data_IF_157035592259
#
_entry.id   IF_157035592259
#
_cell.length_a   1.000
_cell.length_b   1.000
_cell.length_c   1.000
_cell.angle_alpha   90.00
_cell.angle_beta   90.00
_cell.angle_gamma   90.00
#
_symmetry.space_group_name_H-M   'P 1'
#
loop_
_entity.id
_entity.type
_entity.pdbx_description
1 polymer ?
#
# COMPACT_ATOMS: atom_id res chain seq x y z
N UNK A 1 -25.52 10.09 -14.21
CA UNK A 1 -24.16 11.05 -15.08
C UNK A 1 -23.20 9.90 -14.45
N UNK A 2 -22.32 9.90 -15.14
CA UNK A 2 -21.04 9.25 -14.70
C UNK A 2 -20.21 10.29 -13.77
N UNK A 3 -19.31 9.92 -12.75
CA UNK A 3 -18.84 10.90 -11.16
C UNK A 3 -17.26 10.18 -11.55
N UNK A 4 -16.63 11.18 -11.87
CA UNK A 4 -14.78 10.89 -12.16
C UNK A 4 -14.25 11.78 -10.78
N UNK A 5 -13.40 10.91 -10.40
CA UNK A 5 -12.47 11.77 -8.78
C UNK A 5 -11.06 11.71 -9.29
N UNK A 6 -10.54 12.50 -8.67
CA UNK A 6 -9.13 12.68 -8.95
C UNK A 6 -8.33 12.37 -7.30
N UNK A 7 -7.19 11.77 -7.33
CA UNK A 7 -6.33 11.91 -6.41
C UNK A 7 -4.70 11.52 -7.07
N UNK A 8 -3.79 11.75 -5.66
CA UNK A 8 -2.74 11.83 -6.10
C UNK A 8 -1.64 11.01 -7.08
N UNK A 9 -1.85 11.30 -8.36
CA UNK A 9 -1.18 10.59 -9.16
C UNK A 9 -2.30 9.27 -9.89
N UNK A 10 -3.75 9.38 -9.73
CA UNK A 10 -4.26 8.50 -9.66
C UNK A 10 -6.15 9.51 -10.79
N UNK A 11 -6.37 8.31 -11.39
CA UNK A 11 -7.70 9.10 -11.65
C UNK A 11 -8.78 7.65 -11.53
N UNK A 12 -10.07 8.43 -10.81
CA UNK A 12 -11.38 7.18 -10.71
C UNK A 12 -12.37 7.87 -11.55
N UNK A 13 -12.52 6.73 -12.08
CA UNK A 13 -13.74 6.89 -13.38
C UNK A 13 -14.14 5.26 -12.86
N UNK A 14 -16.06 5.16 -13.50
CA UNK A 14 -16.99 3.59 -14.07
C UNK A 14 -15.80 2.81 -14.62
N UNK A 15 -16.04 1.66 -14.03
CA UNK A 15 -15.48 0.72 -15.35
C UNK A 15 -16.31 0.73 -16.59
N UNK A 16 -15.39 0.35 -17.64
CA UNK A 16 -15.57 0.56 -19.21
C UNK A 16 -15.56 -0.98 -19.69
N UNK A 17 -15.81 -1.28 -20.76
CA UNK A 17 -15.61 -2.90 -21.64
C UNK A 17 -13.80 -2.65 -21.90
N UNK A 18 -13.48 -1.99 -22.06
CA UNK A 18 -12.04 -1.91 -22.32
C UNK A 18 -11.08 -2.26 -21.28
N UNK A 19 -11.72 -2.39 -20.02
CA UNK A 19 -11.18 -2.51 -18.68
C UNK A 19 -11.28 -4.02 -18.61
N UNK A 20 -11.78 -4.75 -19.42
CA UNK A 20 -11.97 -6.15 -19.23
C UNK A 20 -11.48 -6.81 -18.75
N UNK A 21 -9.98 -7.11 -19.97
CA UNK A 21 -9.00 -7.27 -19.70
C UNK A 21 -8.10 -7.49 -18.50
N UNK A 22 -7.83 -6.28 -18.00
CA UNK A 22 -6.84 -6.13 -16.86
C UNK A 22 -7.82 -6.62 -15.78
N UNK A 23 -9.55 -6.29 -15.58
CA UNK A 23 -9.89 -6.71 -14.52
C UNK A 23 -9.94 -8.30 -14.34
N UNK A 24 -10.06 -9.20 -15.30
CA UNK A 24 -9.85 -10.81 -15.73
C UNK A 24 -7.84 -11.07 -15.02
N UNK A 25 -7.33 -10.17 -15.59
CA UNK A 25 -6.13 -10.70 -15.03
C UNK A 25 -5.68 -10.42 -13.38
N UNK A 26 -6.36 -8.81 -13.24
CA UNK A 26 -6.54 -8.86 -11.37
C UNK A 26 -6.81 -10.20 -10.69
N UNK A 27 -7.95 -10.45 -11.51
CA UNK A 27 -8.98 -11.70 -10.33
C UNK A 27 -8.18 -12.93 -10.88
N UNK A 28 -7.16 -13.52 -11.60
CA UNK A 28 -5.94 -14.29 -11.97
C UNK A 28 -5.84 -14.85 -10.32
N UNK A 29 -4.84 -13.72 -9.96
CA UNK A 29 -4.19 -13.72 -8.64
C UNK A 29 -4.25 -14.09 -7.31
N UNK A 30 -3.93 -15.49 -6.87
CA UNK A 30 -3.99 -16.31 -5.83
C UNK A 30 -4.64 -15.15 -4.46
N UNK A 31 -3.84 -13.87 -3.86
CA UNK A 31 -3.72 -13.30 -3.13
C UNK A 31 -4.56 -12.67 -3.09
N UNK A 32 -5.06 -11.93 -4.51
CA UNK A 32 -6.54 -11.06 -4.33
C UNK A 32 -7.55 -12.16 -3.84
N UNK A 33 -7.30 -13.23 -4.56
CA UNK A 33 -8.75 -14.44 -5.06
C UNK A 33 -8.95 -14.54 -3.37
N UNK A 34 -7.91 -14.59 -2.53
CA UNK A 34 -8.40 -14.73 -0.72
C UNK A 34 -9.35 -13.71 -0.07
N UNK A 35 -9.55 -12.83 -1.00
CA UNK A 35 -10.10 -11.90 0.27
C UNK A 35 -11.70 -11.14 -0.92
N UNK A 36 -11.48 -11.58 -2.19
CA UNK A 36 -12.83 -11.23 -2.50
C UNK A 36 -14.01 -12.55 -2.67
N UNK A 37 -15.21 -11.42 -2.09
CA UNK A 37 -16.64 -12.79 -1.96
C UNK A 37 -16.84 -12.78 -3.85
N UNK A 38 -15.93 -12.81 -4.54
CA UNK A 38 -16.34 -13.07 -6.11
C UNK A 38 -15.21 -12.96 -6.68
N UNK A 39 -15.06 -14.51 -7.59
CA UNK A 39 -13.85 -14.68 -7.93
C UNK A 39 -14.61 -14.34 -9.28
N UNK A 40 -13.51 -13.83 -10.08
CA UNK A 40 -13.85 -13.81 -11.78
C UNK A 40 -13.20 -14.94 -12.73
N UNK A 41 -13.23 -15.68 -13.10
CA UNK A 41 -12.91 -16.98 -14.02
C UNK A 41 -12.50 -16.57 -15.50
N UNK A 42 -13.75 -16.34 -16.09
CA UNK A 42 -13.88 -16.33 -17.41
C UNK A 42 -14.13 -14.74 -17.92
N UNK A 43 -14.41 -14.44 -19.05
CA UNK A 43 -14.55 -13.68 -19.70
C UNK A 43 -16.39 -12.80 -19.42
N UNK A 44 -17.15 -13.83 -19.48
CA UNK A 44 -18.84 -14.13 -18.91
C UNK A 44 -19.09 -13.60 -18.06
N UNK A 45 -18.76 -14.19 -17.17
CA UNK A 45 -18.80 -13.23 -15.48
C UNK A 45 -17.87 -12.16 -15.74
N UNK A 46 -16.77 -12.04 -16.51
CA UNK A 46 -16.45 -10.59 -16.04
C UNK A 46 -16.89 -9.78 -16.89
N UNK A 47 -17.73 -9.57 -17.95
CA UNK A 47 -19.27 -8.74 -18.34
C UNK A 47 -19.88 -8.76 -17.86
N UNK A 48 -20.80 -10.06 -16.99
CA UNK A 48 -21.91 -9.58 -16.21
C UNK A 48 -20.82 -9.10 -15.13
N UNK A 49 -20.07 -9.09 -14.45
CA UNK A 49 -19.93 -7.62 -13.26
C UNK A 49 -19.87 -6.19 -13.71
N UNK A 50 -19.16 -6.16 -14.92
CA UNK A 50 -19.34 -4.82 -15.21
C UNK A 50 -20.35 -4.26 -15.58
N UNK A 51 -21.40 -5.13 -16.14
CA UNK A 51 -23.06 -4.84 -16.19
C UNK A 51 -23.56 -4.62 -14.72
N UNK A 52 -23.39 -5.51 -13.74
CA UNK A 52 -23.65 -5.38 -12.26
C UNK A 52 -23.24 -3.92 -12.05
N UNK A 53 -21.92 -3.49 -12.26
CA UNK A 53 -21.45 -2.22 -11.53
C UNK A 53 -22.07 -1.13 -12.56
N UNK A 54 -22.24 -1.30 -13.51
CA UNK A 54 -23.08 -0.08 -14.54
C UNK A 54 -24.43 -0.14 -14.41
N UNK A 55 -25.33 -0.83 -13.91
CA UNK A 55 -26.84 -1.14 -13.56
C UNK A 55 -26.44 -0.69 -11.97
N UNK A 56 -25.92 -0.67 -10.92
CA UNK A 56 -25.65 -0.22 -9.88
C UNK A 56 -24.94 1.20 -10.00
N UNK A 57 -24.85 1.64 -11.23
CA UNK A 57 -24.64 3.35 -11.27
C UNK A 57 -25.99 4.05 -11.79
N UNK A 58 -26.28 3.59 -12.29
CA UNK A 58 -27.88 4.13 -12.50
C UNK A 58 -29.03 3.71 -11.95
N UNK A 59 -28.59 2.91 -10.93
CA UNK A 59 -29.81 2.42 -9.87
C UNK A 59 -29.48 3.24 -8.71
N UNK A 60 -28.11 4.01 -8.14
CA UNK A 60 -27.37 4.20 -7.07
C UNK A 60 -27.42 3.49 -6.11
N UNK A 61 -27.40 2.33 -6.56
CA UNK A 61 -27.36 1.26 -5.56
C UNK A 61 -25.52 0.88 -5.16
N UNK A 62 -25.20 0.74 -6.50
CA UNK A 62 -23.42 1.32 -5.76
C UNK A 62 -22.66 2.36 -6.73
N UNK A 63 -21.37 2.52 -6.29
CA UNK A 63 -20.42 3.44 -7.00
C UNK A 63 -19.54 3.08 -7.16
N UNK A 64 -19.21 2.09 -8.16
CA UNK A 64 -18.05 1.16 -7.85
C UNK A 64 -17.02 1.69 -9.50
N UNK A 65 -15.90 1.98 -8.61
CA UNK A 65 -14.86 3.17 -9.37
C UNK A 65 -13.82 2.25 -10.06
N UNK A 66 -13.01 2.19 -11.15
CA UNK A 66 -11.73 1.62 -11.69
C UNK A 66 -10.87 2.84 -11.54
N UNK A 67 -9.57 2.34 -10.28
CA UNK A 67 -8.75 3.27 -10.11
C UNK A 67 -7.64 3.10 -11.05
N UNK A 68 -7.12 3.94 -12.02
CA UNK A 68 -6.28 4.17 -13.04
C UNK A 68 -5.61 4.92 -12.99
N UNK A 69 -4.10 4.99 -14.03
CA UNK A 69 -2.99 6.26 -13.81
C UNK A 69 -3.58 7.57 -14.17
N UNK A 70 -2.91 8.71 -13.39
CA UNK A 70 -3.81 10.00 -13.85
C UNK A 70 -4.06 10.35 -15.09
N UNK A 71 -3.82 10.10 -16.01
CA UNK A 71 -3.64 10.47 -17.67
C UNK A 71 -5.01 9.22 -18.20
N UNK A 72 -5.56 8.24 -17.22
CA UNK A 72 -6.15 6.95 -17.92
C UNK A 72 -5.64 6.64 -18.93
N UNK A 73 -4.56 6.53 -18.87
CA UNK A 73 -3.34 6.17 -20.05
C UNK A 73 -2.59 4.47 -20.14
N UNK A 74 -3.15 4.72 -18.60
CA UNK A 74 -2.75 2.66 -18.73
C UNK A 74 -4.25 1.91 -17.80
N UNK A 75 -3.77 0.85 -17.76
CA UNK A 75 -4.97 -0.35 -17.26
C UNK A 75 -5.11 0.11 -15.95
N UNK A 76 -6.75 -0.35 -15.04
CA UNK A 76 -6.50 -0.33 -14.13
C UNK A 76 -5.51 -0.80 -13.08
N UNK A 77 -5.03 -0.41 -12.05
CA UNK A 77 -4.34 -0.93 -11.21
C UNK A 77 -4.89 -1.30 -9.92
N UNK A 78 -6.07 -0.62 -9.60
CA UNK A 78 -7.54 -0.96 -8.29
C UNK A 78 -8.81 -0.61 -8.75
N UNK A 79 -9.65 -1.35 -7.81
CA UNK A 79 -11.28 -0.77 -7.12
C UNK A 79 -11.51 -0.05 -6.18
N UNK A 80 -12.50 0.84 -6.26
CA UNK A 80 -12.66 1.25 -5.10
C UNK A 80 -14.09 1.43 -5.45
N UNK A 81 -15.58 0.98 -4.47
CA UNK A 81 -16.70 1.31 -4.46
C UNK A 81 -17.40 1.45 -2.97
N UNK A 82 -18.13 2.11 -3.12
CA UNK A 82 -19.24 2.40 -2.19
C UNK A 82 -20.91 1.75 -2.49
N UNK A 83 -20.98 1.21 -1.66
CA UNK A 83 -22.14 0.46 -1.60
C UNK A 83 -23.77 0.82 -1.44
N UNK A 84 -24.51 1.98 -1.99
CA UNK A 84 -25.37 3.16 -1.62
C UNK A 84 -26.20 2.43 -0.19
N UNK A 85 -26.64 1.31 -0.75
CA UNK A 85 -27.51 0.84 0.29
C UNK A 85 -27.13 0.72 1.90
N UNK A 86 -25.88 0.49 1.87
CA UNK A 86 -25.13 -0.22 3.59
C UNK A 86 -24.07 1.14 3.90
N UNK A 87 -24.15 2.25 3.10
CA UNK A 87 -22.60 2.83 2.99
C UNK A 87 -21.12 2.16 3.02
N UNK A 88 -21.14 0.94 2.61
CA UNK A 88 -19.90 0.03 3.22
C UNK A 88 -18.71 0.24 1.58
N UNK A 89 -17.91 1.02 2.29
CA UNK A 89 -16.54 0.78 1.78
C UNK A 89 -15.94 -0.34 1.14
N UNK A 90 -15.16 -0.63 0.13
CA UNK A 90 -14.70 -1.74 -0.74
C UNK A 90 -13.69 -1.49 -1.40
N UNK A 91 -12.27 -1.82 -1.44
CA UNK A 91 -11.11 -1.69 -2.59
C UNK A 91 -10.57 -3.34 -2.76
N UNK A 92 -10.10 -3.09 -3.66
CA UNK A 92 -8.49 -4.21 -3.82
C UNK A 92 -7.39 -2.92 -4.85
N UNK A 93 -6.92 -3.76 -5.37
CA UNK A 93 -5.38 -3.07 -5.65
C UNK A 93 -4.47 -4.62 -6.43
N UNK A 94 -4.48 -4.37 -7.97
CA UNK A 94 -4.21 -5.48 -8.78
C UNK A 94 -2.71 -5.90 -8.52
N UNK A 95 -2.54 -7.04 -9.01
CA UNK A 95 -0.87 -7.56 -8.58
C UNK A 95 0.08 -6.86 -8.81
N UNK A 96 0.14 -6.07 -9.81
CA UNK A 96 1.62 -4.84 -10.41
C UNK A 96 0.80 -3.72 -9.54
N UNK A 97 0.68 -3.59 -7.94
CA UNK A 97 0.13 -2.36 -7.49
C UNK A 97 -0.17 -2.84 -5.84
N UNK A 98 0.92 -3.46 -5.58
CA UNK A 98 1.28 -3.25 -3.67
C UNK A 98 2.13 -3.05 -2.53
N UNK A 99 2.98 -2.22 -3.50
CA UNK A 99 4.11 -1.34 -2.50
C UNK A 99 4.16 0.62 -2.65
N UNK A 100 3.49 0.68 -3.86
CA UNK A 100 3.04 2.51 -3.78
C UNK A 100 1.87 3.30 -2.83
N UNK A 101 0.73 2.96 -2.32
CA UNK A 101 0.34 3.92 -2.01
C UNK A 101 -1.33 3.87 -2.60
N UNK A 102 -1.51 2.97 -4.03
CA UNK A 102 -2.78 2.75 -4.77
C UNK A 102 -4.32 2.97 -3.55
N UNK A 103 -4.41 1.89 -2.91
CA UNK A 103 -5.51 1.46 -2.04
C UNK A 103 -5.74 3.01 -1.31
N UNK A 104 -4.81 3.10 -0.42
CA UNK A 104 -5.32 4.64 0.52
C UNK A 104 -5.62 5.95 -0.26
N UNK A 105 -5.30 6.23 -1.34
CA UNK A 105 -5.37 7.36 -2.48
C UNK A 105 -6.89 7.26 -2.91
N UNK A 106 -7.11 5.98 -3.26
CA UNK A 106 -8.26 5.89 -4.02
C UNK A 106 -9.46 5.76 -2.73
N UNK A 107 -9.32 5.13 -1.85
CA UNK A 107 -10.26 5.19 -0.88
C UNK A 107 -10.54 6.56 0.12
N UNK A 108 -9.14 7.47 -0.04
CA UNK A 108 -9.44 8.76 1.11
C UNK A 108 -10.54 9.53 -0.46
N UNK A 109 -10.27 9.41 -1.30
CA UNK A 109 -10.88 10.39 -2.56
C UNK A 109 -12.21 10.16 -2.55
N UNK A 110 -12.79 8.84 -2.62
CA UNK A 110 -14.23 8.25 -2.52
C UNK A 110 -14.86 8.19 -1.35
N UNK A 111 -13.62 8.11 0.35
CA UNK A 111 -14.21 8.64 1.50
C UNK A 111 -14.92 10.25 1.66
N UNK A 112 -13.92 10.77 0.59
CA UNK A 112 -14.35 12.55 1.08
C UNK A 112 -15.34 12.71 0.24
N UNK A 113 -15.65 12.03 -1.00
CA UNK A 113 -17.13 12.55 -2.07
C UNK A 113 -18.18 11.72 -1.78
N UNK A 114 -18.27 10.62 -1.29
CA UNK A 114 -19.36 9.98 -0.67
C UNK A 114 -19.91 10.40 0.70
N UNK A 115 -19.47 10.98 1.25
CA UNK A 115 -19.49 11.56 3.10
C UNK A 115 -20.16 13.60 2.34
N UNK A 116 -19.38 13.74 1.50
CA UNK A 116 -20.24 15.15 1.01
C UNK A 116 -21.10 15.36 0.25
N UNK A 117 -21.83 14.39 -0.40
CA UNK A 117 -22.50 13.90 -1.37
C UNK A 117 -23.72 12.94 -1.64
N UNK A 118 -23.71 11.99 -1.15
CA UNK A 118 -24.30 10.86 -0.27
C UNK A 118 -25.44 11.12 0.83
N UNK A 119 -26.47 10.48 1.18
CA UNK A 119 -27.18 10.94 2.28
C UNK A 119 -26.84 9.96 3.17
N UNK A 120 -25.72 10.07 4.11
CA UNK A 120 -24.96 8.77 4.67
C UNK A 120 -24.48 9.67 5.94
N UNK A 121 -24.38 9.33 6.96
CA UNK A 121 -23.49 10.18 8.02
C UNK A 121 -22.45 9.68 8.32
N UNK A 122 -22.07 8.08 8.16
CA UNK A 122 -21.04 7.66 8.35
C UNK A 122 -20.55 7.19 7.06
N UNK A 123 -19.02 6.26 6.59
CA UNK A 123 -19.01 4.83 5.95
C UNK A 123 -18.30 3.75 6.61
N UNK A 124 -19.04 2.57 6.94
CA UNK A 124 -18.41 1.05 7.10
C UNK A 124 -17.20 0.49 5.70
N UNK A 125 -15.88 0.23 6.69
CA UNK A 125 -15.35 -0.70 5.96
C UNK A 125 -15.04 -2.01 6.83
N UNK A 126 -15.27 -2.89 6.26
CA UNK A 126 -15.10 -4.62 6.22
C UNK A 126 -14.31 -5.24 6.01
N UNK A 127 -13.43 -5.59 6.78
CA UNK A 127 -12.43 -7.07 6.17
C UNK A 127 -11.82 -7.81 6.72
N UNK A 128 -11.60 -8.69 6.80
CA UNK A 128 -11.03 -10.08 7.53
C UNK A 128 -9.93 -9.47 8.12
N UNK A 129 -10.00 -9.98 9.50
CA UNK A 129 -8.92 -9.34 10.59
C UNK A 129 -7.28 -10.10 10.25
N UNK A 130 -7.14 -11.17 9.57
CA UNK A 130 -5.87 -11.32 8.92
C UNK A 130 -5.65 -10.59 8.02
N UNK A 131 -6.08 -9.79 7.41
CA UNK A 131 -5.55 -8.52 6.38
C UNK A 131 -5.45 -7.82 7.19
N UNK A 132 -4.33 -7.95 7.55
CA UNK A 132 -3.43 -6.73 8.16
C UNK A 132 -3.04 -5.69 6.97
N UNK A 133 -2.93 -5.44 5.93
CA UNK A 133 -3.17 -4.65 4.66
C UNK A 133 -4.04 -3.70 4.43
N UNK A 134 -5.33 -4.08 4.75
CA UNK A 134 -6.26 -3.58 4.98
C UNK A 134 -6.63 -2.58 6.16
N UNK A 135 -6.18 -3.39 7.08
CA UNK A 135 -6.42 -2.85 8.25
C UNK A 135 -5.44 -1.09 8.42
N UNK A 136 -4.27 -1.39 7.90
CA UNK A 136 -3.25 -0.12 7.77
C UNK A 136 -3.59 0.33 6.43
N UNK A 137 -4.78 0.26 5.45
CA UNK A 137 -5.07 1.37 4.79
C UNK A 137 -6.27 1.90 5.61
N UNK A 138 -7.24 0.98 6.36
CA UNK A 138 -8.10 1.57 7.00
C UNK A 138 -7.70 2.62 8.19
N UNK A 139 -6.97 2.86 8.97
CA UNK A 139 -6.51 3.46 9.66
C UNK A 139 -5.76 4.73 9.01
N UNK A 140 -4.66 4.92 7.82
CA UNK A 140 -4.46 5.77 7.45
C UNK A 140 -5.42 6.50 6.46
N UNK A 141 -6.66 6.01 6.64
CA UNK A 141 -7.61 6.94 5.91
C UNK A 141 -8.47 7.58 7.08
N UNK A 142 -8.25 7.35 8.45
CA UNK A 142 -9.53 7.88 9.23
C UNK A 142 -10.54 6.99 9.34
N UNK A 143 -9.97 5.90 9.30
CA UNK A 143 -11.48 4.88 9.54
C UNK A 143 -11.39 4.19 10.63
N UNK A 144 -11.58 4.81 12.01
CA UNK A 144 -11.37 4.02 14.14
C UNK A 144 -12.03 2.30 13.50
N UNK A 145 -10.82 1.60 14.12
CA UNK A 145 -11.82 0.38 14.70
C UNK A 145 -12.82 0.32 15.32
N UNK A 146 -14.18 0.01 15.14
CA UNK A 146 -15.46 -0.24 15.98
C UNK A 146 -15.83 -1.21 16.50
N UNK A 147 -15.57 -2.40 15.80
CA UNK A 147 -16.02 -3.69 16.10
C UNK A 147 -15.15 -4.76 15.68
N UNK A 148 -14.95 -5.68 16.31
CA UNK A 148 -14.41 -7.52 16.02
C UNK A 148 -15.83 -7.73 16.04
N UNK A 149 -16.03 -8.57 14.37
CA UNK A 149 -17.06 -9.22 14.17
C UNK A 149 -16.51 -10.44 14.13
N UNK A 150 -17.85 -11.30 14.27
CA UNK A 150 -17.34 -12.94 14.25
C UNK A 150 -17.36 -13.48 13.26
N UNK A 151 -17.04 -14.62 12.68
CA UNK A 151 -17.16 -15.19 11.08
C UNK A 151 -18.49 -15.47 10.80
N UNK A 152 -18.76 -15.30 9.52
CA UNK A 152 -19.90 -15.61 8.86
C UNK A 152 -19.74 -16.27 7.70
N UNK A 153 -19.49 -17.68 7.61
CA UNK A 153 -19.21 -18.52 6.65
C UNK A 153 -20.84 -18.83 5.58
N UNK A 154 -20.93 -19.27 4.26
CA UNK A 154 -19.16 -19.47 3.81
C UNK A 154 -18.90 -18.20 3.29
N UNK A 155 -19.22 -17.03 2.99
CA UNK A 155 -18.93 -15.72 2.41
C UNK A 155 -17.39 -15.27 3.44
N UNK A 156 -17.60 -15.37 4.69
CA UNK A 156 -16.57 -14.29 5.56
C UNK A 156 -16.05 -15.81 6.32
N UNK A 157 -15.26 -16.20 5.94
CA UNK A 157 -15.03 -17.64 6.75
C UNK A 157 -13.69 -17.60 8.45
N UNK A 158 -13.85 -15.99 8.48
CA UNK A 158 -13.05 -16.05 9.29
C UNK A 158 -13.42 -14.74 10.36
N UNK A 159 -12.89 -14.16 11.43
CA UNK A 159 -13.26 -12.95 11.94
C UNK A 159 -12.99 -11.54 10.70
N UNK A 160 -14.04 -10.39 11.36
CA UNK A 160 -13.31 -9.57 10.42
C UNK A 160 -13.23 -7.92 11.36
N UNK A 161 -12.33 -6.78 11.14
CA UNK A 161 -12.64 -5.92 11.27
C UNK A 161 -14.09 -5.01 10.93
N UNK A 162 -14.85 -4.24 11.44
CA UNK A 162 -15.39 -3.23 11.01
C UNK A 162 -14.65 -2.02 11.23
N UNK A 163 -14.12 -1.25 10.44
CA UNK A 163 -13.81 0.15 10.86
C UNK A 163 -15.08 1.22 10.56
N UNK A 164 -14.99 2.50 10.83
CA UNK A 164 -15.89 3.42 10.49
C UNK A 164 -15.59 4.79 10.52
N UNK A 165 -15.73 5.63 9.19
CA UNK A 165 -15.48 6.96 9.22
C UNK A 165 -16.65 7.79 9.55
N UNK A 166 -17.09 8.51 10.06
CA UNK A 166 -17.79 9.41 10.25
C UNK A 166 -18.07 10.76 9.23
N UNK A 167 -19.17 11.24 8.88
CA UNK A 167 -19.08 12.86 8.46
C UNK A 167 -18.91 13.64 9.49
N UNK A 168 -17.82 14.93 9.39
CA UNK A 168 -17.74 15.77 10.23
C UNK A 168 -18.86 16.74 11.05
N UNK A 169 -19.01 16.35 12.08
CA UNK A 169 -20.68 17.48 12.43
C UNK A 169 -20.31 19.06 12.35
N UNK A 170 -21.22 19.51 10.93
CA UNK A 170 -21.27 20.44 10.90
C UNK A 170 -21.54 21.41 11.99
N UNK A 171 -20.44 22.31 11.56
CA UNK A 171 -19.97 23.46 12.73
C UNK A 171 -18.47 24.32 12.12
N UNK A 172 -18.97 25.21 12.09
CA UNK A 172 -17.40 26.30 11.62
C UNK A 172 -16.15 25.76 11.10
N UNK A 173 -16.25 25.10 10.09
CA UNK A 173 -15.59 25.30 8.60
C UNK A 173 -15.68 26.35 7.87
N UNK A 174 -14.90 26.97 6.78
CA UNK A 174 -15.18 27.43 5.98
C UNK A 174 -16.06 27.01 4.97
N UNK A 175 -16.84 27.84 3.98
CA UNK A 175 -17.91 27.33 2.60
C UNK A 175 -17.21 26.55 1.90
N UNK A 176 -17.62 25.11 2.07
CA UNK A 176 -16.85 24.11 0.87
C UNK A 176 -17.17 24.78 -0.68
N UNK A 177 -16.84 24.61 -1.23
CA UNK A 177 -16.26 25.02 -2.78
C UNK A 177 -17.16 24.07 -3.58
N UNK A 178 -18.03 24.39 -4.56
CA UNK A 178 -19.02 23.60 -5.50
C UNK A 178 -17.71 23.00 -6.62
N UNK A 179 -18.14 21.79 -6.97
CA UNK A 179 -17.59 20.52 -7.68
C UNK A 179 -17.67 21.79 -9.31
N UNK A 180 -16.91 21.89 -9.80
CA UNK A 180 -16.77 22.39 -10.94
C UNK A 180 -15.48 21.53 -11.91
N UNK A 181 -15.94 21.10 -12.96
CA UNK A 181 -15.05 20.17 -13.94
C UNK A 181 -13.72 21.03 -14.65
N UNK A 182 -12.69 21.00 -14.25
CA UNK A 182 -11.95 21.94 -15.42
C UNK A 182 -10.23 20.98 -15.24
N UNK A 183 -9.70 21.66 -16.45
CA UNK A 183 -8.64 20.65 -16.99
C UNK A 183 -7.59 21.30 -16.68
N UNK A 184 -5.97 21.17 -16.02
CA UNK A 184 -5.09 21.56 -16.16
C UNK A 184 -3.85 20.83 -16.17
N UNK A 185 -2.85 21.15 -16.97
CA UNK A 185 -1.22 20.60 -16.39
C UNK A 185 -0.58 20.29 -15.21
N UNK A 186 0.04 19.90 -14.91
CA UNK A 186 1.07 19.46 -13.97
C UNK A 186 2.04 20.50 -14.21
N UNK A 187 2.93 21.15 -12.73
CA UNK A 187 3.85 21.82 -12.00
C UNK A 187 5.58 21.25 -12.01
N UNK A 188 6.59 21.27 -12.59
CA UNK A 188 7.50 21.06 -12.21
C UNK A 188 8.08 20.38 -10.57
N UNK A 189 7.27 20.66 -9.56
CA UNK A 189 8.02 20.17 -8.33
C UNK A 189 7.93 18.88 -7.49
N UNK A 190 7.42 18.08 -8.54
CA UNK A 190 7.52 16.32 -8.06
C UNK A 190 8.78 15.67 -8.23
N UNK A 191 10.06 16.49 -8.91
CA UNK A 191 11.41 15.88 -8.73
C UNK A 191 12.36 15.31 -7.76
N UNK A 192 11.84 16.16 -6.58
CA UNK A 192 12.77 16.43 -5.43
C UNK A 192 12.58 14.95 -4.85
N UNK A 193 13.19 13.89 -5.01
CA UNK A 193 13.35 12.82 -4.07
C UNK A 193 14.61 12.06 -3.94
N UNK A 194 16.04 11.73 -5.31
CA UNK A 194 16.56 11.30 -5.69
C UNK A 194 18.20 11.76 -4.62
N UNK A 195 17.82 12.60 -3.08
CA UNK A 195 19.06 13.54 -2.77
C UNK A 195 19.15 12.58 -1.34
N UNK A 196 18.74 11.50 -0.61
CA UNK A 196 19.07 11.26 0.86
C UNK A 196 19.85 10.19 1.07
N UNK A 197 20.21 9.40 -0.19
CA UNK A 197 21.17 8.14 -0.53
C UNK A 197 22.68 8.74 -0.86
N UNK A 198 22.66 9.73 -1.60
CA UNK A 198 24.14 10.24 -1.54
C UNK A 198 24.57 11.34 -0.48
N UNK A 199 23.88 11.90 0.61
CA UNK A 199 24.53 12.16 1.57
C UNK A 199 25.17 11.11 2.69
N UNK A 200 25.21 10.02 2.37
CA UNK A 200 25.53 8.96 3.48
C UNK A 200 26.71 7.99 2.59
N UNK A 201 27.25 8.68 1.10
CA UNK A 201 28.30 8.15 0.62
C UNK A 201 29.68 8.48 1.37
N UNK A 202 30.51 7.63 1.63
CA UNK A 202 32.09 7.70 2.04
C UNK A 202 31.42 7.39 4.01
N UNK A 203 30.08 7.50 4.63
CA UNK A 203 30.54 7.10 6.17
C UNK A 203 30.34 5.62 5.72
N UNK A 204 30.35 5.05 7.47
CA UNK A 204 31.07 3.76 7.51
C UNK A 204 29.24 3.02 8.18
N UNK A 205 28.93 1.97 7.83
CA UNK A 205 28.18 0.99 8.38
C UNK A 205 28.82 0.69 9.93
N UNK A 206 27.47 1.42 10.72
CA UNK A 206 28.14 0.91 12.25
C UNK A 206 27.26 -0.06 12.71
N UNK A 207 25.95 0.24 12.33
CA UNK A 207 24.55 -0.87 12.95
C UNK A 207 23.44 -0.95 11.97
N UNK A 208 23.13 -2.42 11.45
CA UNK A 208 22.51 -2.97 10.94
C UNK A 208 21.05 -3.53 11.75
N UNK A 209 19.89 -3.01 11.49
CA UNK A 209 18.67 -3.33 12.52
C UNK A 209 17.32 -3.58 12.02
N UNK A 210 17.16 -5.07 12.28
CA UNK A 210 15.42 -5.97 11.56
C UNK A 210 14.30 -5.82 12.33
N UNK A 211 13.43 -4.99 12.02
CA UNK A 211 12.57 -5.25 12.60
C UNK A 211 11.52 -6.56 12.22
N UNK A 212 11.26 -7.98 12.72
CA UNK A 212 10.72 -8.86 12.47
C UNK A 212 9.19 -8.50 13.35
N UNK A 213 8.00 -9.26 12.70
CA UNK A 213 6.70 -9.70 13.70
C UNK A 213 7.40 -11.18 14.31
N UNK A 214 6.87 -10.98 15.53
CA UNK A 214 6.66 -12.59 16.27
C UNK A 214 5.12 -12.63 16.68
N UNK A 215 4.59 -13.51 16.69
CA UNK A 215 3.75 -14.35 17.06
C UNK A 215 3.82 -15.39 18.54
N UNK A 216 3.09 -15.18 19.36
CA UNK A 216 3.68 -15.73 21.04
C UNK A 216 3.54 -17.13 20.62
N UNK A 217 4.66 -17.78 21.23
CA UNK A 217 5.19 -19.28 20.58
C UNK A 217 5.73 -19.46 19.58
N UNK A 218 6.21 -18.68 18.84
CA UNK A 218 6.41 -19.01 17.55
C UNK A 218 8.19 -17.95 17.48
N UNK A 219 9.10 -19.32 16.75
CA UNK A 219 10.46 -18.48 16.38
C UNK A 219 10.32 -17.52 15.33
N UNK A 220 10.34 -16.27 15.32
CA UNK A 220 10.48 -15.00 14.65
C UNK A 220 11.74 -15.37 13.43
N UNK A 221 11.21 -14.99 11.74
CA UNK A 221 11.84 -14.98 11.32
C UNK A 221 12.52 -13.44 10.56
N UNK A 222 13.16 -13.27 10.48
CA UNK A 222 14.43 -11.87 10.67
C UNK A 222 15.01 -11.28 9.57
N UNK A 223 14.23 -12.38 8.46
CA UNK A 223 14.96 -12.19 6.78
C UNK A 223 13.93 -11.33 5.90
N UNK A 224 13.06 -10.99 6.72
CA UNK A 224 11.36 -10.11 6.12
C UNK A 224 11.37 -9.13 7.12
N UNK A 225 10.42 -7.88 6.84
CA UNK A 225 10.16 -6.65 7.66
C UNK A 225 11.55 -5.69 7.25
N UNK A 226 10.86 -4.61 7.58
CA UNK A 226 11.76 -2.95 7.46
C UNK A 226 13.01 -3.15 8.21
N UNK A 227 14.34 -2.58 7.55
CA UNK A 227 15.63 -2.68 8.23
C UNK A 227 15.76 -1.37 8.29
N UNK A 228 16.82 -0.53 9.41
CA UNK A 228 17.35 0.45 9.37
C UNK A 228 19.10 0.47 9.35
N UNK A 229 19.77 1.18 8.50
CA UNK A 229 21.23 1.29 8.52
C UNK A 229 21.76 2.27 9.56
N UNK A 230 22.70 2.34 10.52
CA UNK A 230 23.38 3.34 10.78
C UNK A 230 24.61 3.86 10.60
N UNK A 231 24.97 4.63 10.16
CA UNK A 231 26.76 5.04 10.22
C UNK A 231 27.37 6.02 10.79
N UNK A 232 28.81 5.78 10.88
CA UNK A 232 29.81 6.10 11.79
C UNK A 232 29.47 7.80 12.36
N UNK A 233 29.02 8.79 11.26
CA UNK A 233 28.70 10.37 11.67
C UNK A 233 27.33 10.33 12.26
N UNK A 234 26.11 9.50 13.01
CA UNK A 234 25.22 9.21 13.64
C UNK A 234 24.07 9.64 12.52
N UNK A 235 24.24 9.82 11.52
CA UNK A 235 22.97 9.62 10.58
C UNK A 235 22.57 8.26 10.64
N UNK A 236 21.55 7.98 9.81
CA UNK A 236 20.83 6.79 9.41
C UNK A 236 19.91 6.87 8.47
N UNK A 237 19.47 5.40 7.98
CA UNK A 237 17.92 5.59 7.04
C UNK A 237 17.56 3.88 7.62
N UNK A 238 16.24 4.55 7.39
CA UNK A 238 15.20 3.18 7.36
C UNK A 238 14.75 2.99 5.78
N UNK A 239 14.14 2.03 5.77
CA UNK A 239 13.94 1.29 4.63
C UNK A 239 12.45 0.01 4.76
N UNK A 240 11.26 0.11 4.31
CA UNK A 240 9.99 -0.52 4.43
C UNK A 240 9.23 -0.39 2.83
N UNK A 241 8.00 -0.65 2.70
CA UNK A 241 7.03 -0.89 1.86
C UNK A 241 5.89 -0.97 1.60
N UNK A 242 5.18 -0.05 0.82
CA UNK A 242 3.59 0.57 0.89
C UNK A 242 2.72 -0.16 -0.13
N UNK A 243 2.21 0.24 -1.12
CA UNK A 243 1.23 -0.14 -2.40
C UNK A 243 0.81 0.26 -4.38
N UNK A 244 1.89 -0.18 -5.57
CA UNK A 244 2.55 -0.78 -6.16
C UNK A 244 3.80 -2.33 -6.39
N UNK A 245 4.63 -2.21 -5.76
CA UNK A 245 5.43 -2.68 -4.49
C UNK A 245 6.99 -2.36 -4.13
N UNK A 246 7.35 -1.29 -4.61
CA UNK A 246 8.49 -0.33 -4.32
C UNK A 246 8.72 0.26 -2.65
N UNK A 247 10.32 0.25 -2.58
CA UNK A 247 10.81 0.55 -1.82
C UNK A 247 10.43 1.83 -1.21
N UNK A 248 10.16 2.51 0.16
CA UNK A 248 10.20 3.40 0.92
C UNK A 248 11.58 3.78 1.20
N UNK A 249 12.08 5.03 1.37
CA UNK A 249 13.30 5.44 2.60
C UNK A 249 13.31 6.44 3.02
N UNK A 250 13.35 6.94 4.47
CA UNK A 250 13.70 8.02 5.16
C UNK A 250 14.90 8.02 5.94
N UNK A 251 15.56 9.01 5.81
CA UNK A 251 16.92 9.51 6.42
C UNK A 251 16.03 9.92 7.76
N UNK A 252 17.29 9.59 8.34
CA UNK A 252 17.11 9.78 10.13
C UNK A 252 18.50 10.14 10.78
N UNK A 253 18.53 11.04 11.95
CA UNK A 253 19.45 11.05 12.75
C UNK A 253 19.47 10.55 13.92
N UNK A 254 20.49 10.46 14.77
CA UNK A 254 21.33 10.10 16.02
C UNK A 254 20.25 10.74 17.42
N UNK A 255 19.52 10.36 17.59
CA UNK A 255 18.22 10.28 18.53
C UNK A 255 16.78 10.34 18.19
N UNK A 256 16.49 10.17 16.97
CA UNK A 256 15.09 9.82 16.22
C UNK A 256 14.70 8.43 16.51
N UNK A 257 12.85 8.82 17.26
CA UNK A 257 12.49 7.13 17.44
C UNK A 257 11.60 7.00 15.94
N UNK A 258 12.40 6.53 15.24
CA UNK A 258 11.71 5.80 14.08
C UNK A 258 10.95 4.62 14.18
N UNK A 259 11.22 4.04 15.66
CA UNK A 259 10.37 2.46 15.66
C UNK A 259 9.23 2.89 16.73
N UNK A 260 9.08 4.29 16.64
CA UNK A 260 7.46 4.38 17.63
C UNK A 260 6.10 3.66 16.80
N UNK A 261 6.48 4.25 15.41
CA UNK A 261 5.29 3.67 14.38
C UNK A 261 5.29 1.83 14.15
N UNK A 262 5.91 1.15 15.32
CA UNK A 262 6.08 -0.17 15.25
C UNK A 262 6.48 -0.74 16.54
N UNK A 263 6.20 0.07 17.85
CA UNK A 263 6.80 -0.51 19.12
C UNK A 263 5.19 -0.62 19.48
N UNK A 264 4.08 -0.74 18.88
CA UNK A 264 2.85 -1.12 19.72
C UNK A 264 2.62 -2.98 19.80
N UNK A 265 2.29 -3.25 20.63
CA UNK A 265 1.83 -4.56 20.73
C UNK A 265 0.25 -4.89 20.24
N UNK A 266 0.15 -5.76 19.35
CA UNK A 266 -0.96 -6.89 19.13
C UNK A 266 -1.37 -8.13 20.08
N UNK A 267 -2.47 -8.41 20.24
CA UNK A 267 -3.42 -9.60 21.27
C UNK A 267 -2.67 -10.45 20.65
N UNK A 268 -2.16 -10.79 19.79
CA UNK A 268 -1.95 -11.58 18.79
C UNK A 268 -0.42 -11.55 18.37
N UNK A 269 0.58 -10.37 18.43
CA UNK A 269 1.99 -10.29 18.03
C UNK A 269 2.34 -9.34 18.51
N UNK A 270 3.62 -8.91 17.93
CA UNK A 270 4.64 -7.63 18.33
C UNK A 270 5.76 -7.59 17.55
N UNK A 271 6.24 -6.34 17.04
CA UNK A 271 7.56 -5.80 16.29
C UNK A 271 8.64 -5.73 17.40
N UNK A 272 9.72 -6.90 16.60
CA UNK A 272 11.18 -7.04 17.55
C UNK A 272 12.30 -6.66 16.90
N UNK A 273 12.65 -5.46 17.19
CA UNK A 273 14.44 -4.84 16.66
C UNK A 273 15.61 -5.73 17.04
N UNK A 274 15.96 -6.27 16.15
CA UNK A 274 17.25 -7.59 16.14
C UNK A 274 18.05 -6.69 15.71
N UNK A 275 19.70 -6.65 16.03
CA UNK A 275 20.57 -6.17 15.52
C UNK A 275 21.12 -7.62 14.95
N UNK A 276 21.35 -6.87 13.56
CA UNK A 276 21.52 -7.64 12.34
C UNK A 276 23.04 -7.70 11.45
N UNK A 277 23.76 -6.62 12.33
CA UNK A 277 25.04 -6.30 12.10
C UNK A 277 26.11 -7.75 11.88
N UNK A 278 26.14 -8.28 12.62
CA UNK A 278 27.03 -9.78 12.17
C UNK A 278 26.37 -10.92 11.66
N UNK A 279 25.40 -10.47 10.35
CA UNK A 279 24.20 -11.75 10.16
C UNK A 279 24.68 -10.99 8.64
N UNK A 280 24.82 -12.44 7.75
CA UNK A 280 24.36 -12.13 6.37
C UNK A 280 23.17 -11.60 6.10
N UNK A 281 23.07 -10.59 5.11
CA UNK A 281 24.17 -9.89 4.24
C UNK A 281 25.23 -8.72 5.21
N UNK A 282 24.71 -8.09 5.96
CA UNK A 282 25.23 -7.09 6.20
C UNK A 282 26.54 -7.26 7.11
N UNK A 283 26.94 -8.34 7.82
CA UNK A 283 28.22 -9.21 8.12
C UNK A 283 28.96 -9.02 7.49
N UNK A 284 29.27 -8.79 5.75
CA UNK A 284 30.24 -8.34 4.94
C UNK A 284 30.23 -7.37 4.49
N UNK A 285 29.41 -6.52 5.09
CA UNK A 285 29.63 -4.41 4.98
C UNK A 285 30.00 -4.34 6.38
N UNK A 286 29.21 -4.71 7.38
CA UNK A 286 29.55 -3.80 8.68
C UNK A 286 31.16 -3.41 9.06
N UNK A 287 31.55 -2.17 9.57
CA UNK A 287 32.37 -1.45 9.25
C UNK A 287 33.44 -1.20 8.01
N UNK A 288 32.11 -1.34 6.65
CA UNK A 288 32.99 -0.42 6.21
C UNK A 288 32.11 0.73 5.27
N UNK A 289 32.48 1.57 4.16
CA UNK A 289 32.08 2.67 4.05
C UNK A 289 31.28 2.56 2.80
N UNK A 290 30.27 3.00 2.92
CA UNK A 290 28.78 3.37 1.43
C UNK A 290 29.76 4.34 0.57
N UNK A 291 30.09 2.96 -0.54
CA UNK A 291 30.93 4.09 -2.61
C UNK A 291 29.72 4.36 -2.60
N UNK A 292 28.29 3.92 -2.45
CA UNK A 292 27.25 4.31 -3.86
C UNK A 292 26.16 3.42 -3.76
N UNK A 293 24.65 3.94 -4.09
CA UNK A 293 23.99 2.56 -4.59
C UNK A 293 22.98 3.39 -5.60
N UNK A 294 22.43 2.14 -6.08
CA UNK A 294 21.83 2.15 -7.50
C UNK A 294 20.45 1.57 -6.93
N UNK A 295 19.58 2.46 -7.82
CA UNK A 295 17.96 1.92 -7.68
C UNK A 295 18.04 0.23 -8.57
N UNK A 296 16.88 -0.29 -7.80
CA UNK A 296 16.56 -2.02 -9.07
C UNK A 296 14.92 -1.40 -9.38
N UNK A 297 15.33 -1.21 -10.53
CA UNK A 297 13.98 -1.23 -11.01
C UNK A 297 13.34 -2.47 -11.49
N UNK A 298 11.33 -2.21 -11.45
CA UNK A 298 10.80 -3.10 -11.97
C UNK A 298 10.92 -2.95 -13.55
N UNK A 299 10.46 -3.64 -14.37
CA UNK A 299 9.90 -3.31 -15.89
C UNK A 299 8.97 -2.76 -16.33
N UNK A 300 8.16 -1.81 -15.29
CA UNK A 300 7.99 -0.42 -15.04
C UNK A 300 8.12 0.72 -15.19
N UNK A 301 9.74 1.05 -14.67
CA UNK A 301 10.51 1.76 -13.75
C UNK A 301 10.46 2.07 -12.56
N UNK A 302 9.33 1.40 -11.84
CA UNK A 302 9.12 1.59 -10.26
C UNK A 302 10.92 1.00 -9.67
N UNK A 303 11.15 1.95 -7.86
CA UNK A 303 11.96 1.53 -7.40
C UNK A 303 11.73 0.27 -6.24
N UNK A 304 11.26 -0.94 -7.04
CA UNK A 304 11.35 -2.08 -6.32
C UNK A 304 12.54 -2.87 -5.12
N UNK A 305 13.88 -2.29 -5.68
CA UNK A 305 14.87 -2.09 -4.93
C UNK A 305 15.96 -1.13 -4.88
N UNK A 306 16.84 -1.64 -3.86
CA UNK A 306 17.60 -0.68 -3.29
C UNK A 306 19.24 -1.97 -3.88
N UNK A 307 20.16 -1.67 -4.16
CA UNK A 307 21.23 -1.82 -4.95
C UNK A 307 22.75 -1.10 -3.78
N UNK A 308 23.43 -1.39 -2.71
CA UNK A 308 24.08 -0.44 -2.20
C UNK A 308 25.77 -1.17 -2.10
N UNK A 309 26.62 -0.47 -2.63
CA UNK A 309 27.79 -0.80 -2.29
C UNK A 309 28.86 -0.64 -1.55
N UNK A 310 30.01 -1.09 -0.83
CA UNK A 310 30.42 -0.75 0.66
C UNK A 310 32.17 -1.20 0.14
N UNK A 311 32.15 -0.58 -0.97
CA UNK A 311 33.72 -1.08 -1.64
C UNK A 311 33.93 -2.39 -2.33
N UNK A 312 33.49 -2.56 -3.25
CA UNK A 312 33.30 -3.89 -4.31
C UNK A 312 32.20 -4.85 -2.90
N UNK A 313 31.62 -4.66 -2.56
CA UNK A 313 30.72 -5.64 -1.20
C UNK A 313 29.24 -5.14 -1.39
N UNK A 314 28.20 -5.73 -2.08
CA UNK A 314 27.10 -4.92 -2.00
C UNK A 314 26.30 -5.57 -0.91
N UNK A 315 25.28 -4.74 -0.44
CA UNK A 315 24.06 -5.68 -0.26
C UNK A 315 22.97 -5.41 -1.21
N UNK A 316 21.79 -6.02 -1.21
CA UNK A 316 21.17 -5.83 -2.25
C UNK A 316 19.25 -5.90 -1.06
N UNK A 317 18.85 -4.57 -1.03
CA UNK A 317 17.28 -4.20 -0.41
C UNK A 317 16.21 -4.74 -1.60
N UNK A 318 15.25 -5.32 -1.19
CA UNK A 318 14.26 -5.75 -2.20
C UNK A 318 13.16 -5.90 -1.37
N UNK A 319 12.31 -5.39 -1.57
CA UNK A 319 10.40 -6.17 -1.67
C UNK A 319 10.81 -7.35 -2.75
N UNK A 320 10.17 -7.84 -1.97
CA UNK A 320 9.33 -9.64 -2.55
C UNK A 320 8.16 -10.02 -1.94
N UNK A 321 7.20 -10.53 -2.63
CA UNK A 321 5.99 -10.47 -2.01
C UNK A 321 5.39 -9.53 -0.96
N UNK A 322 5.57 -8.46 -1.26
CA UNK A 322 4.91 -7.88 0.17
C UNK A 322 6.20 -7.37 1.10
N UNK A 323 7.02 -8.44 1.40
CA UNK A 323 8.28 -8.41 2.38
C UNK A 323 9.38 -7.19 1.85
N UNK A 324 10.40 -6.65 2.70
CA UNK A 324 11.66 -6.26 2.75
C UNK A 324 12.67 -7.24 3.10
N UNK A 325 13.15 -7.64 1.78
CA UNK A 325 14.24 -8.93 2.09
C UNK A 325 15.33 -8.10 1.99
N UNK A 326 16.28 -8.95 2.60
CA UNK A 326 18.06 -8.43 2.42
C UNK A 326 18.80 -9.66 1.53
N UNK A 327 19.15 -9.56 0.52
CA UNK A 327 19.47 -10.44 -0.36
C UNK A 327 20.96 -11.23 -0.65
N UNK A 328 21.70 -12.40 -0.30
CA UNK A 328 22.55 -12.36 -1.44
C UNK A 328 21.77 -13.05 -2.95
N UNK A 329 21.99 -13.54 -3.52
CA UNK A 329 21.35 -13.56 -4.67
C UNK A 329 20.50 -15.37 -4.59
N UNK A 330 19.74 -14.70 -5.40
CA UNK A 330 18.47 -15.98 -5.82
C UNK A 330 18.75 -15.71 -7.38
N UNK A 331 18.91 -16.52 -8.03
CA UNK A 331 19.10 -16.18 -9.87
C UNK A 331 17.44 -16.04 -10.64
N UNK A 332 17.38 -15.33 -11.78
CA UNK A 332 16.51 -14.86 -12.40
C UNK A 332 15.59 -16.21 -12.83
N UNK A 333 14.32 -15.87 -12.44
CA UNK A 333 13.74 -17.07 -13.48
C UNK A 333 12.45 -17.62 -12.36
N UNK A 334 10.87 -17.90 -12.52
CA UNK A 334 10.09 -17.90 -11.44
C UNK A 334 9.31 -19.56 -11.41
N UNK A 335 9.12 -19.69 -9.88
CA UNK A 335 8.01 -20.46 -9.11
C UNK A 335 7.84 -19.82 -8.15
#
# INVERSE_FOLDING_TARGET
MAIVLSAPGLLLRPWRLEDLVALIEAHRDPALRRWLATSLTDETQARQWLDTQAAGWVTATRFSFAVVPAGDDGPPLGHVVVKGETAEVGYWTAPQARGQGVAGRALEAVSQWALATLPVSRLELLHAADNHASCRVATKCGYSVQDLLPAAPPAFPTSGHRHVRSAATPGTGPPIAQAELTTHQPTEEGLRRPLALNELIGHRLVKAIRLAWQQPGEPSDLRTGPAHLAFDDGRGILFDCRSDWSLEWILTSSGDDWRSGYQYPDPDGRWIPRDASAEPPFAAVAGRSLSGGAPILNQVGEVTGLRLDFGGREVTLRTWQGELTTGRLFDDGPE
#
